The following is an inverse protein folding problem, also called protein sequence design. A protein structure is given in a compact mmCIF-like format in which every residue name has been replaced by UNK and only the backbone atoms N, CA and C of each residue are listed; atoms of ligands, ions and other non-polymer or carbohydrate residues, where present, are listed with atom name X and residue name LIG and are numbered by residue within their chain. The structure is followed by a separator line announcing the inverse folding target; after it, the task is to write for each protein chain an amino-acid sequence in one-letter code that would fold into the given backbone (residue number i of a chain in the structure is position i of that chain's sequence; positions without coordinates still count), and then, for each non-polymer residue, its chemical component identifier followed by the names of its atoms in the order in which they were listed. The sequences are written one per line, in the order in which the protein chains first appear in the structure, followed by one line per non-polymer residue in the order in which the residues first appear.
data_IF_034799349715
#
_entry.id   IF_034799349715
#
_cell.length_a   1.000
_cell.length_b   1.000
_cell.length_c   1.000
_cell.angle_alpha   90.00
_cell.angle_beta   90.00
_cell.angle_gamma   90.00
#
_symmetry.space_group_name_H-M   'P 1'
#
loop_
_entity.id
_entity.type
_entity.pdbx_description
1 polymer ?
#
# COMPACT_ATOMS: atom_id res chain seq x y z
N UNK A 1 -19.92 2.15 -28.11
CA UNK A 1 -20.37 3.12 -27.00
C UNK A 1 -19.29 2.99 -25.99
N UNK A 2 -18.87 4.66 -26.40
CA UNK A 2 -17.74 5.11 -25.22
C UNK A 2 -18.25 5.12 -23.61
N UNK A 3 -17.11 4.69 -22.78
CA UNK A 3 -16.94 4.87 -21.57
C UNK A 3 -16.98 7.15 -21.31
N UNK A 4 -18.06 7.54 -20.76
CA UNK A 4 -18.24 8.74 -20.19
C UNK A 4 -17.33 8.79 -18.86
N UNK A 5 -16.23 9.38 -19.02
CA UNK A 5 -14.66 9.66 -18.01
C UNK A 5 -15.34 10.76 -17.04
N UNK A 6 -15.42 10.90 -15.75
CA UNK A 6 -15.79 12.26 -15.63
C UNK A 6 -14.49 13.04 -15.21
N UNK A 7 -14.52 14.72 -15.17
CA UNK A 7 -13.18 15.50 -14.63
C UNK A 7 -13.12 15.25 -13.16
N UNK A 8 -11.71 15.17 -13.17
CA UNK A 8 -11.37 14.88 -11.57
C UNK A 8 -11.66 15.50 -10.61
N UNK A 9 -12.44 16.48 -11.03
CA UNK A 9 -13.04 17.67 -9.83
C UNK A 9 -14.46 16.81 -9.55
N UNK A 10 -14.86 16.11 -10.28
CA UNK A 10 -16.40 14.97 -10.02
C UNK A 10 -15.95 13.94 -9.06
N UNK A 11 -14.80 13.59 -8.65
CA UNK A 11 -13.80 12.17 -8.37
C UNK A 11 -13.26 12.64 -6.52
N UNK A 12 -14.11 11.16 -5.54
CA UNK A 12 -13.55 11.72 -4.63
C UNK A 12 -12.64 10.96 -4.36
N UNK A 13 -11.72 10.45 -5.07
CA UNK A 13 -10.68 9.42 -4.55
C UNK A 13 -9.44 9.49 -6.19
N UNK A 14 -8.30 10.01 -5.95
CA UNK A 14 -7.63 10.27 -6.76
C UNK A 14 -7.02 8.47 -7.18
N UNK A 15 -7.12 7.79 -6.85
CA UNK A 15 -6.97 5.95 -6.67
C UNK A 15 -7.43 5.59 -5.53
N UNK A 16 -7.96 3.90 -5.90
CA UNK A 16 -8.87 3.24 -5.15
C UNK A 16 -8.12 1.87 -5.19
N UNK A 17 -7.42 1.23 -4.03
CA UNK A 17 -6.93 -0.19 -4.06
C UNK A 17 -7.29 -1.13 -3.51
N UNK A 18 -7.58 -2.53 -4.05
CA UNK A 18 -8.30 -3.41 -3.19
C UNK A 18 -7.38 -4.35 -3.28
N UNK A 19 -6.96 -4.81 -1.71
CA UNK A 19 -5.49 -6.35 -1.51
C UNK A 19 -5.46 -6.61 -0.28
N UNK A 20 -4.10 -7.03 -0.12
CA UNK A 20 -4.01 -7.50 1.14
C UNK A 20 -3.09 -6.53 2.08
N UNK A 21 -3.11 -6.40 3.43
CA UNK A 21 -2.31 -5.71 4.10
C UNK A 21 -1.70 -6.85 5.38
N UNK A 22 -0.51 -7.07 5.42
CA UNK A 22 0.46 -8.28 5.96
C UNK A 22 0.76 -7.34 7.01
N UNK A 23 1.06 -8.08 8.27
CA UNK A 23 1.86 -7.47 9.26
C UNK A 23 3.42 -8.18 8.32
N UNK A 24 4.46 -7.80 8.27
CA UNK A 24 5.81 -8.61 7.75
C UNK A 24 6.46 -8.17 9.29
N UNK A 25 7.07 -9.76 9.71
CA UNK A 25 8.44 -9.85 10.73
C UNK A 25 9.31 -10.22 9.55
N UNK A 26 10.17 -9.02 9.86
CA UNK A 26 11.26 -8.87 9.53
C UNK A 26 12.61 -9.70 10.63
N UNK A 27 13.25 -10.70 10.35
CA UNK A 27 14.59 -11.39 10.96
C UNK A 27 16.06 -10.50 11.08
N UNK A 28 15.58 -9.78 10.04
CA UNK A 28 16.84 -9.30 9.76
C UNK A 28 18.00 -10.20 8.90
N UNK A 29 19.57 -9.89 9.11
CA UNK A 29 20.14 -10.90 8.61
C UNK A 29 20.39 -12.31 9.41
N UNK A 30 19.24 -12.73 10.75
CA UNK A 30 19.04 -13.98 10.85
C UNK A 30 18.02 -15.16 10.17
N UNK A 31 18.18 -16.36 10.33
CA UNK A 31 17.27 -17.30 10.02
C UNK A 31 16.35 -17.27 10.84
N UNK A 32 14.86 -17.18 9.86
CA UNK A 32 13.50 -17.73 10.58
C UNK A 32 13.39 -18.28 11.69
N UNK A 33 13.83 -19.40 11.64
CA UNK A 33 13.42 -20.61 12.25
C UNK A 33 14.41 -20.39 13.70
N UNK A 34 15.24 -19.49 13.79
CA UNK A 34 16.10 -19.47 15.12
C UNK A 34 15.96 -17.87 15.69
N UNK A 35 15.63 -16.77 14.89
CA UNK A 35 15.16 -15.59 15.89
C UNK A 35 14.50 -15.66 16.79
N UNK A 36 15.16 -14.66 17.63
CA UNK A 36 14.26 -14.51 18.68
C UNK A 36 13.97 -12.70 19.03
N UNK A 37 13.82 -11.92 17.84
CA UNK A 37 13.36 -10.94 17.90
C UNK A 37 13.21 -10.41 15.83
N UNK A 38 11.40 -9.72 16.15
CA UNK A 38 12.07 -9.53 14.64
C UNK A 38 11.43 -7.87 14.43
N UNK A 39 11.82 -7.13 13.28
CA UNK A 39 11.33 -5.86 12.87
C UNK A 39 9.97 -6.00 12.61
N UNK A 40 8.84 -5.30 13.20
CA UNK A 40 7.93 -5.01 12.47
C UNK A 40 7.55 -3.74 11.45
N UNK A 41 6.56 -4.48 10.32
CA UNK A 41 6.26 -3.51 9.39
C UNK A 41 5.05 -4.10 8.57
N UNK A 42 4.55 -3.39 7.85
CA UNK A 42 3.50 -3.05 6.88
C UNK A 42 3.73 -3.74 5.56
N UNK A 43 3.37 -4.79 5.58
CA UNK A 43 3.52 -5.47 3.78
C UNK A 43 2.23 -5.45 3.00
N UNK A 44 2.14 -4.90 1.81
CA UNK A 44 0.86 -5.74 0.89
C UNK A 44 1.66 -4.85 -0.66
N UNK A 45 1.22 -5.15 -2.07
CA UNK A 45 1.78 -4.60 -3.01
C UNK A 45 0.48 -3.55 -3.22
N UNK A 46 -0.89 -3.52 -3.09
CA UNK A 46 -1.73 -2.48 -3.23
C UNK A 46 -1.52 -1.45 -2.66
N UNK A 47 -1.51 -1.73 -1.46
CA UNK A 47 -1.46 -1.04 -0.15
C UNK A 47 0.12 -0.12 -0.55
N UNK A 48 1.17 -0.60 -0.34
CA UNK A 48 2.59 0.20 -1.07
C UNK A 48 2.46 1.23 -1.95
N UNK A 49 1.35 0.91 -3.12
CA UNK A 49 1.59 2.50 -4.17
C UNK A 49 0.04 3.20 -3.49
N UNK A 50 -0.77 2.70 -2.88
CA UNK A 50 -1.96 3.59 -2.45
C UNK A 50 -0.63 5.09 -1.35
N UNK A 51 -0.05 4.26 -0.38
CA UNK A 51 0.72 4.79 0.39
C UNK A 51 1.37 5.44 -0.53
N UNK A 52 2.31 5.25 -0.88
CA UNK A 52 3.18 5.67 -2.10
C UNK A 52 2.74 6.71 -2.97
N UNK A 53 1.38 7.15 -3.24
CA UNK A 53 0.76 8.20 -3.72
C UNK A 53 0.33 9.03 -2.88
N UNK A 54 -0.39 8.57 -1.42
CA UNK A 54 -0.57 9.15 -0.14
C UNK A 54 0.89 10.15 0.21
N UNK A 55 1.63 9.33 0.28
CA UNK A 55 2.62 10.23 1.55
C UNK A 55 4.09 11.24 0.45
N UNK A 56 3.86 10.46 -1.07
CA UNK A 56 5.31 11.19 -1.82
C UNK A 56 4.23 12.31 -2.55
N UNK A 57 2.97 12.20 -2.87
CA UNK A 57 2.31 12.84 -3.59
C UNK A 57 1.52 13.86 -3.35
N UNK A 58 0.92 13.47 -1.90
CA UNK A 58 0.04 14.27 -1.32
C UNK A 58 -1.51 13.80 -1.95
N UNK A 59 -1.79 12.51 -3.02
CA UNK A 59 -2.97 12.50 -3.34
C UNK A 59 -4.26 11.75 -2.60
N UNK A 60 -4.88 11.96 -2.80
CA UNK A 60 -6.56 11.26 -1.66
C UNK A 60 -6.72 9.80 -2.45
N UNK A 61 -5.62 8.80 -1.99
CA UNK A 61 -5.87 7.38 -2.52
C UNK A 61 -6.14 6.69 -0.95
#
# INVERSE_FOLDING_TARGET
MGLTIKPRKECHWDLVSLGEVMVRLDPGDRRVATARSFEVCEGGGEYNVARGLKRCFGLNT
#
